data_IF_015327418182
#
_entry.id   IF_015327418182
#
_cell.length_a   1.000
_cell.length_b   1.000
_cell.length_c   1.000
_cell.angle_alpha   90.00
_cell.angle_beta   90.00
_cell.angle_gamma   90.00
#
_symmetry.space_group_name_H-M   'P 1'
#
loop_
_entity.id
_entity.type
_entity.pdbx_description
1 polymer ?
#
# COMPACT_ATOMS: atom_id res chain seq x y z
N UNK A 1 -22.95 49.37 -8.25
CA UNK A 1 -22.62 47.72 -8.55
C UNK A 1 -21.14 47.25 -8.42
N UNK A 2 -20.34 47.26 -7.87
CA UNK A 2 -19.20 46.21 -8.11
C UNK A 2 -19.36 44.70 -7.97
N UNK A 3 -19.18 43.73 -8.78
CA UNK A 3 -19.26 42.46 -8.88
C UNK A 3 -17.47 41.86 -8.41
N UNK A 4 -17.78 41.99 -7.28
CA UNK A 4 -16.64 40.68 -6.63
C UNK A 4 -16.29 39.45 -7.25
N UNK A 5 -15.47 39.01 -7.86
CA UNK A 5 -15.73 37.92 -8.35
C UNK A 5 -14.43 36.99 -7.01
N UNK A 6 -14.48 36.34 -6.81
CA UNK A 6 -13.73 35.58 -5.69
C UNK A 6 -12.68 34.81 -6.89
N UNK A 7 -11.69 35.56 -6.01
CA UNK A 7 -10.23 35.04 -6.72
C UNK A 7 -10.46 34.09 -5.55
N UNK A 8 -10.30 32.66 -6.79
CA UNK A 8 -9.71 30.89 -5.92
C UNK A 8 -8.52 31.33 -6.07
N UNK A 9 -7.55 31.58 -4.78
CA UNK A 9 -6.35 31.18 -4.81
C UNK A 9 -6.33 30.00 -4.17
N UNK A 10 -5.99 28.87 -4.96
CA UNK A 10 -5.82 28.06 -4.85
C UNK A 10 -4.63 27.87 -4.02
N UNK A 11 -4.10 27.74 -2.76
CA UNK A 11 -2.66 28.10 -2.41
C UNK A 11 -2.06 26.92 -3.07
N UNK A 12 -0.88 26.60 -3.73
CA UNK A 12 -0.25 25.96 -4.04
C UNK A 12 -0.10 24.81 -2.72
N UNK A 13 -0.32 24.15 -2.54
CA UNK A 13 0.28 23.25 -1.16
C UNK A 13 1.27 22.26 -1.83
N UNK A 14 2.51 22.94 -1.55
CA UNK A 14 4.00 22.53 -2.15
C UNK A 14 4.46 21.70 -1.14
N UNK A 15 4.05 20.35 -1.41
CA UNK A 15 4.25 19.57 0.20
C UNK A 15 5.81 19.69 0.66
N UNK A 16 6.15 20.12 1.92
CA UNK A 16 7.26 20.03 2.60
C UNK A 16 7.61 18.61 2.46
N UNK A 17 9.35 18.72 2.14
CA UNK A 17 10.02 17.34 1.78
C UNK A 17 10.33 16.86 2.95
N UNK A 18 10.19 15.66 3.79
CA UNK A 18 10.06 15.45 4.87
C UNK A 18 11.66 14.62 4.80
N UNK A 19 12.74 15.49 5.20
CA UNK A 19 13.79 14.71 4.81
C UNK A 19 14.51 14.29 6.35
N UNK A 20 14.13 14.45 6.94
CA UNK A 20 14.26 14.02 8.40
C UNK A 20 13.66 12.62 8.70
N UNK A 21 12.59 12.13 7.59
CA UNK A 21 12.27 11.19 8.34
C UNK A 21 12.90 9.65 7.56
N UNK A 22 13.18 8.95 8.22
CA UNK A 22 13.80 7.71 8.65
C UNK A 22 13.20 6.45 8.51
N UNK A 23 12.42 6.21 9.47
CA UNK A 23 11.41 4.91 9.66
C UNK A 23 9.80 5.68 9.54
N UNK A 24 8.91 4.86 8.93
CA UNK A 24 7.24 4.98 8.93
C UNK A 24 7.06 4.00 9.49
N UNK A 25 6.27 3.56 10.13
CA UNK A 25 5.04 2.87 10.36
C UNK A 25 3.25 3.09 10.40
N UNK A 26 2.65 2.45 9.44
CA UNK A 26 1.47 2.67 9.40
C UNK A 26 0.82 1.75 9.32
N UNK A 27 -0.11 1.27 10.75
CA UNK A 27 -1.05 0.04 11.03
C UNK A 27 -2.59 0.71 10.76
N UNK A 28 -3.66 -0.49 10.23
CA UNK A 28 -5.17 -0.45 10.17
C UNK A 28 -4.98 0.51 9.18
N UNK A 29 -5.03 0.98 8.41
CA UNK A 29 -5.29 2.21 7.19
C UNK A 29 -5.99 1.26 6.10
N UNK A 30 -6.87 1.41 5.14
CA UNK A 30 -7.71 1.38 4.27
C UNK A 30 -6.63 1.71 3.02
N UNK A 31 -5.55 0.95 2.49
CA UNK A 31 -4.96 1.87 1.00
C UNK A 31 -5.70 2.27 0.40
N UNK A 32 -4.97 3.79 0.18
CA UNK A 32 -5.70 4.41 -1.21
C UNK A 32 -3.60 4.63 -1.71
N UNK A 33 -3.52 3.71 -2.64
CA UNK A 33 -2.26 3.73 -3.62
C UNK A 33 -1.69 5.40 -4.04
N UNK A 34 -2.49 6.11 -4.48
CA UNK A 34 -2.50 7.56 -4.59
C UNK A 34 -1.81 8.29 -3.65
N UNK A 35 -2.51 8.22 -2.29
CA UNK A 35 -1.96 8.65 -1.43
C UNK A 35 -0.39 8.35 -0.68
N UNK A 36 -0.74 6.91 -1.33
CA UNK A 36 0.77 6.24 -0.50
C UNK A 36 2.07 7.03 -1.59
N UNK A 37 1.78 6.79 -2.58
CA UNK A 37 2.49 7.62 -3.60
C UNK A 37 2.92 8.67 -3.35
N UNK A 38 2.01 9.36 -3.17
CA UNK A 38 2.41 11.41 -2.87
C UNK A 38 2.57 11.05 -1.37
N UNK A 39 2.87 10.48 -0.60
CA UNK A 39 3.63 10.73 0.66
C UNK A 39 4.59 10.61 0.47
N UNK A 40 5.23 9.19 0.07
CA UNK A 40 6.62 8.41 0.06
C UNK A 40 7.67 9.37 -1.10
N UNK A 41 6.88 10.16 -2.34
CA UNK A 41 8.02 11.06 -3.03
C UNK A 41 8.36 11.95 -2.27
N UNK A 42 7.68 12.42 -1.10
CA UNK A 42 7.73 13.37 -0.42
C UNK A 42 8.96 12.96 0.87
N UNK A 43 9.17 11.65 0.91
CA UNK A 43 9.96 11.14 2.62
C UNK A 43 11.61 9.87 1.86
N UNK A 44 12.00 11.03 0.87
CA UNK A 44 13.51 10.14 0.39
C UNK A 44 14.72 9.47 1.23
N UNK A 45 13.96 9.96 2.40
CA UNK A 45 15.37 9.38 3.61
C UNK A 45 14.66 8.20 4.45
N UNK A 46 13.73 7.86 3.70
CA UNK A 46 13.08 6.56 4.58
C UNK A 46 14.00 5.30 4.19
N UNK A 47 14.34 4.98 5.42
CA UNK A 47 15.12 3.79 5.67
C UNK A 47 14.26 2.25 6.11
N UNK A 48 13.80 2.85 6.61
CA UNK A 48 12.55 1.64 6.99
C UNK A 48 11.29 2.09 7.11
N UNK A 49 10.08 1.31 6.05
CA UNK A 49 8.72 1.06 6.05
C UNK A 49 8.23 -0.03 6.30
N UNK A 50 7.08 0.46 7.40
CA UNK A 50 6.37 -0.65 7.72
C UNK A 50 4.52 -0.72 7.59
N UNK A 51 3.67 -1.17 6.53
CA UNK A 51 2.38 -0.72 6.32
C UNK A 51 1.78 -2.28 6.48
N UNK A 52 0.67 -1.70 7.33
CA UNK A 52 -0.09 -2.69 7.59
C UNK A 52 -1.95 -2.22 7.41
N UNK A 53 -2.51 -2.55 6.44
CA UNK A 53 -3.71 -2.56 6.08
C UNK A 53 -4.89 -3.51 5.17
N UNK A 54 -5.85 -2.79 5.07
CA UNK A 54 -6.40 -3.76 3.76
C UNK A 54 -6.60 -2.48 2.82
N UNK A 55 -6.45 -4.13 1.11
CA UNK A 55 -6.28 -3.41 -0.02
C UNK A 55 -7.68 -4.02 -0.57
N UNK A 56 -8.01 -3.08 -1.63
CA UNK A 56 -9.23 -3.87 -2.62
C UNK A 56 -8.18 -3.66 -3.65
N UNK A 57 -7.18 -3.47 -4.02
CA UNK A 57 -6.15 -2.80 -5.59
C UNK A 57 -4.98 -3.99 -5.61
N UNK A 58 -4.50 -4.95 -6.29
CA UNK A 58 -3.77 -5.77 -6.23
C UNK A 58 -2.49 -5.23 -7.65
N UNK A 59 -2.79 -3.87 -7.71
CA UNK A 59 -1.67 -2.98 -9.15
C UNK A 59 -0.48 -3.02 -7.67
N UNK A 60 0.34 -3.38 -7.50
CA UNK A 60 1.25 -3.66 -6.64
C UNK A 60 2.62 -2.54 -7.60
N UNK A 61 2.58 -1.59 -7.97
CA UNK A 61 3.59 -0.75 -8.47
C UNK A 61 4.99 -0.30 -7.22
N UNK A 62 5.25 -1.34 -6.62
CA UNK A 62 6.13 -1.05 -5.28
C UNK A 62 7.31 -0.67 -5.94
N UNK A 63 8.00 -1.94 -6.63
CA UNK A 63 9.21 -1.85 -7.37
C UNK A 63 9.29 -0.58 -7.98
N UNK A 64 8.06 0.09 -9.08
CA UNK A 64 8.89 1.44 -9.64
C UNK A 64 8.98 2.60 -8.41
N UNK A 65 7.68 2.35 -7.36
CA UNK A 65 7.93 3.59 -6.90
C UNK A 65 9.36 3.48 -5.71
N UNK A 66 9.51 2.28 -5.16
CA UNK A 66 10.70 1.92 -4.06
C UNK A 66 12.12 2.72 -4.81
N UNK A 67 12.22 2.08 -5.88
CA UNK A 67 13.43 2.33 -6.90
C UNK A 67 13.04 4.08 -7.08
N UNK A 68 12.31 4.15 -7.60
CA UNK A 68 12.23 5.73 -7.74
C UNK A 68 12.47 7.02 -6.93
N UNK A 69 11.78 6.46 -6.03
CA UNK A 69 11.42 7.74 -4.62
C UNK A 69 12.57 6.98 -3.14
N UNK A 70 12.23 5.87 -2.82
CA UNK A 70 13.33 5.34 -1.56
C UNK A 70 14.14 5.07 -1.93
N UNK A 71 15.86 5.37 -2.57
CA UNK A 71 17.01 5.04 -2.46
C UNK A 71 17.59 4.42 -1.46
N UNK A 72 17.35 4.98 -0.14
CA UNK A 72 18.12 4.67 0.88
C UNK A 72 17.15 3.54 1.29
N UNK A 73 15.85 2.84 1.43
CA UNK A 73 15.29 1.83 1.93
C UNK A 73 15.73 0.47 1.72
N UNK A 74 16.03 -0.26 3.15
CA UNK A 74 16.62 -1.35 3.61
C UNK A 74 15.90 -2.20 4.03
N UNK A 75 14.53 -1.70 4.81
CA UNK A 75 13.77 -2.59 5.18
C UNK A 75 12.56 -2.61 5.01
N UNK A 76 11.52 -2.80 4.29
CA UNK A 76 10.15 -2.86 3.62
C UNK A 76 9.50 -3.99 4.28
N UNK A 77 8.70 -3.87 5.18
CA UNK A 77 7.56 -4.57 5.44
C UNK A 77 5.93 -3.58 4.76
N UNK A 78 5.12 -5.16 4.51
CA UNK A 78 3.55 -4.90 3.79
C UNK A 78 2.88 -6.01 4.83
N UNK A 79 1.45 -5.98 4.87
CA UNK A 79 0.67 -6.83 5.30
C UNK A 79 -0.98 -6.03 4.51
N UNK A 80 -1.14 -6.89 3.61
CA UNK A 80 -2.45 -6.23 3.20
C UNK A 80 -3.44 -7.81 3.92
N UNK A 81 -4.92 -7.11 4.39
CA UNK A 81 -5.90 -8.13 4.15
C UNK A 81 -6.84 -7.80 2.97
N UNK A 82 -7.38 -8.57 1.98
CA UNK A 82 -7.92 -8.76 0.85
C UNK A 82 -9.53 -9.57 1.51
N UNK A 83 -10.08 -8.85 0.91
CA UNK A 83 -11.72 -9.79 0.83
C UNK A 83 -11.82 -9.95 -0.09
N UNK A 84 -11.35 -11.49 -0.83
CA UNK A 84 -11.98 -12.54 -1.65
C UNK A 84 -13.35 -12.86 -2.02
N UNK A 85 -14.26 -12.12 -2.38
CA UNK A 85 -15.33 -12.54 -2.78
C UNK A 85 -15.51 -13.79 -3.38
N UNK A 86 -16.32 -14.74 -3.14
CA UNK A 86 -16.36 -16.47 -3.34
C UNK A 86 -16.29 -16.14 -5.00
N UNK A 87 -16.98 -15.53 -5.49
CA UNK A 87 -17.43 -15.77 -7.06
C UNK A 87 -16.25 -15.18 -7.96
N UNK A 88 -15.03 -14.79 -7.26
CA UNK A 88 -13.68 -14.39 -7.91
C UNK A 88 -12.80 -15.49 -7.58
N UNK A 89 -12.99 -16.71 -8.60
CA UNK A 89 -12.11 -17.95 -8.54
C UNK A 89 -11.05 -17.42 -9.41
N UNK A 90 -10.54 -16.35 -9.64
CA UNK A 90 -9.41 -15.88 -10.59
C UNK A 90 -8.18 -14.95 -9.70
N UNK A 91 -8.34 -15.44 -8.18
CA UNK A 91 -7.56 -14.46 -7.21
C UNK A 91 -6.63 -15.69 -7.00
N UNK A 92 -5.84 -16.31 -7.66
CA UNK A 92 -4.93 -17.28 -7.48
C UNK A 92 -3.96 -16.25 -6.70
N UNK A 93 -3.12 -16.89 -5.39
CA UNK A 93 -1.84 -16.61 -4.73
C UNK A 93 -0.72 -16.45 -5.89
N UNK A 94 -0.66 -17.41 -6.94
CA UNK A 94 0.19 -16.79 -7.73
C UNK A 94 -0.10 -15.38 -8.31
N UNK A 95 -0.82 -15.17 -8.58
CA UNK A 95 -0.80 -13.73 -9.85
C UNK A 95 -0.81 -12.93 -8.62
N UNK A 96 -0.69 -12.45 -6.82
CA UNK A 96 -0.61 -11.91 -6.09
C UNK A 96 0.86 -11.92 -6.05
N UNK A 97 1.55 -13.04 -6.00
CA UNK A 97 3.09 -13.01 -5.84
C UNK A 97 3.77 -12.94 -7.04
N UNK A 98 3.04 -12.82 -8.27
CA UNK A 98 4.21 -12.78 -8.96
C UNK A 98 4.73 -11.64 -9.05
N UNK A 99 4.38 -10.18 -8.95
CA UNK A 99 5.11 -9.08 -8.57
C UNK A 99 5.95 -8.87 -8.24
N UNK A 100 6.20 -10.05 -7.38
CA UNK A 100 7.55 -9.34 -6.15
C UNK A 100 8.71 -11.01 -6.62
N UNK A 101 8.66 -11.43 -8.19
CA UNK A 101 9.39 -12.42 -8.03
C UNK A 101 10.14 -11.95 -8.71
N UNK A 102 10.89 -10.65 -8.98
CA UNK A 102 11.63 -9.85 -10.30
C UNK A 102 13.07 -9.48 -9.28
N UNK A 103 13.73 -9.88 -10.69
CA UNK A 103 15.50 -9.70 -9.89
C UNK A 103 15.43 -8.56 -8.78
N UNK A 104 14.76 -7.27 -8.83
CA UNK A 104 14.60 -6.24 -7.80
C UNK A 104 14.71 -6.59 -6.52
N UNK A 105 13.57 -6.89 -6.15
CA UNK A 105 13.59 -8.06 -5.24
C UNK A 105 14.60 -9.12 -4.77
N UNK A 106 14.55 -10.31 -5.80
CA UNK A 106 15.11 -11.35 -4.78
C UNK A 106 16.81 -10.94 -4.93
N UNK A 107 17.04 -10.43 -6.13
CA UNK A 107 18.74 -10.31 -6.17
C UNK A 107 19.36 -8.46 -5.60
N UNK A 108 18.68 -7.87 -5.93
CA UNK A 108 19.10 -6.01 -5.91
C UNK A 108 18.78 -6.06 -4.34
N UNK A 109 17.65 -6.35 -3.15
CA UNK A 109 16.77 -5.97 -2.37
C UNK A 109 17.18 -6.82 -1.79
N UNK A 110 17.42 -8.90 -2.15
CA UNK A 110 17.38 -9.94 -1.04
C UNK A 110 16.09 -9.55 -0.36
N UNK A 111 15.04 -9.33 -0.56
CA UNK A 111 13.85 -9.32 0.48
C UNK A 111 12.79 -10.48 -0.20
N UNK A 112 12.40 -11.34 0.85
CA UNK A 112 11.46 -12.43 0.94
C UNK A 112 9.86 -11.88 0.90
N UNK A 113 9.31 -12.17 0.28
CA UNK A 113 7.52 -11.61 -0.04
C UNK A 113 6.97 -13.12 0.78
N UNK A 114 6.19 -13.02 1.55
CA UNK A 114 5.48 -14.28 2.50
C UNK A 114 3.58 -14.20 1.73
N UNK A 115 3.21 -15.11 1.33
CA UNK A 115 1.70 -14.28 1.37
C UNK A 115 0.80 -15.78 1.77
N UNK A 116 0.05 -15.03 3.07
CA UNK A 116 -0.53 -16.21 3.82
C UNK A 116 -1.92 -15.88 3.32
N UNK A 117 -2.68 -17.10 3.39
CA UNK A 117 -4.19 -17.52 3.21
C UNK A 117 -5.09 -17.87 4.18
N UNK A 118 -5.82 -16.84 4.64
CA UNK A 118 -7.02 -17.08 5.53
C UNK A 118 -8.43 -17.17 5.30
N UNK A 119 -8.70 -18.58 5.36
CA UNK A 119 -10.25 -19.18 4.69
C UNK A 119 -11.01 -18.75 5.89
N UNK A 120 -12.16 -17.89 6.16
CA UNK A 120 -13.17 -17.18 6.70
C UNK A 120 -14.04 -18.14 7.14
N UNK A 121 -14.13 -19.16 7.64
CA UNK A 121 -15.34 -20.06 8.24
C UNK A 121 -16.73 -18.84 8.41
N UNK A 122 -17.61 -19.51 7.27
CA UNK A 122 -19.19 -18.75 7.38
C UNK A 122 -19.99 -19.26 8.42
N UNK A 123 -19.36 -19.80 9.48
CA UNK A 123 -20.45 -20.02 10.47
C UNK A 123 -21.67 -19.43 10.81
N UNK A 124 -22.22 -19.67 10.03
CA UNK A 124 -23.89 -19.29 9.58
C UNK A 124 -24.66 -20.37 10.37
N UNK A 125 -24.25 -20.67 12.11
CA UNK A 125 -25.03 -21.86 12.79
C UNK A 125 -25.99 -21.08 12.79
N UNK A 126 -27.43 -21.61 12.35
CA UNK A 126 -28.44 -21.16 11.81
C UNK A 126 -28.96 -22.64 13.45
N UNK A 127 -28.75 -22.28 14.45
CA UNK A 127 -29.71 -23.00 15.57
C UNK A 127 -31.17 -22.60 15.58
N UNK A 128 -31.65 -22.95 14.49
CA UNK A 128 -33.57 -22.64 14.83
C UNK A 128 -33.42 -24.16 15.31
N UNK A 129 -33.85 -24.25 16.70
CA UNK A 129 -33.78 -25.22 18.22
C UNK A 129 -35.85 -25.17 17.78
N UNK A 130 -36.17 -26.37 17.25
CA UNK A 130 -37.53 -27.16 17.65
C UNK A 130 -37.39 -28.52 17.70
#
# INVERSE_FOLDING_TARGET
MIDYEPIGFEIPFDPVPMHQLTSLIMEDFKFDMRKIKSFISNTSSLTHLRLTGSTNEIDFAWEQLIQTNLPLLNQFEFSFYMSIYDDDSSVNTDTLIAPFRTPFWIKIKNWFVTCDQFIRDNDNNNNNIT
#
